data_IF_145152165142
#
_entry.id   IF_145152165142
#
_cell.length_a   1.000
_cell.length_b   1.000
_cell.length_c   1.000
_cell.angle_alpha   90.00
_cell.angle_beta   90.00
_cell.angle_gamma   90.00
#
_symmetry.space_group_name_H-M   'P 1'
#
loop_
_entity.id
_entity.type
_entity.pdbx_description
1 polymer ?
#
# COMPACT_ATOMS: atom_id res chain seq x y z
N UNK A 1 0.04 -7.44 15.96
CA UNK A 1 0.08 -6.26 16.84
C UNK A 1 1.19 -5.41 16.49
N UNK A 2 1.82 -4.46 16.13
CA UNK A 2 3.48 -3.40 15.96
C UNK A 2 3.13 -3.03 17.55
N UNK A 3 4.12 -3.47 18.03
CA UNK A 3 4.74 -3.69 19.77
C UNK A 3 4.76 -2.27 19.93
N UNK A 4 4.68 -1.56 20.61
CA UNK A 4 4.47 -0.35 21.56
C UNK A 4 3.68 0.73 20.44
N UNK A 5 3.21 0.30 19.53
CA UNK A 5 2.30 1.52 18.52
C UNK A 5 0.52 1.36 19.14
N UNK A 6 0.16 0.79 19.87
CA UNK A 6 -1.35 0.69 20.34
C UNK A 6 -1.97 1.95 20.46
N UNK A 7 -1.49 2.82 20.79
CA UNK A 7 -1.62 4.41 21.34
C UNK A 7 -1.68 5.09 19.90
N UNK A 8 -0.92 4.80 18.66
CA UNK A 8 -0.44 5.57 17.61
C UNK A 8 -0.69 4.56 16.20
N UNK A 9 -2.65 5.40 15.96
CA UNK A 9 -3.23 4.28 14.75
C UNK A 9 -2.09 4.99 13.49
N UNK A 10 -1.59 6.32 13.77
CA UNK A 10 -0.86 6.99 12.42
C UNK A 10 0.06 6.22 12.03
N UNK A 11 1.17 6.30 12.52
CA UNK A 11 2.60 5.34 12.30
C UNK A 11 2.17 3.92 12.33
N UNK A 12 1.24 3.48 13.28
CA UNK A 12 0.87 1.61 12.58
C UNK A 12 0.60 1.88 11.09
N UNK A 13 -0.12 2.88 10.87
CA UNK A 13 -0.80 3.01 9.41
C UNK A 13 0.30 2.74 8.27
N UNK A 14 1.45 4.01 8.65
CA UNK A 14 2.51 3.90 7.74
C UNK A 14 3.30 2.69 7.76
N UNK A 15 3.75 2.38 8.85
CA UNK A 15 4.55 0.69 9.20
C UNK A 15 3.86 -0.12 8.35
N UNK A 16 2.55 -0.30 8.57
CA UNK A 16 1.31 -1.56 7.73
C UNK A 16 1.86 -1.31 6.26
N UNK A 17 1.70 0.07 5.42
CA UNK A 17 1.91 0.33 4.30
C UNK A 17 3.01 -0.29 3.42
N UNK A 18 4.01 0.24 4.31
CA UNK A 18 5.29 -0.15 3.86
C UNK A 18 5.79 -1.71 4.08
N UNK A 19 5.34 -2.44 5.19
CA UNK A 19 5.55 -3.98 5.42
C UNK A 19 4.89 -4.14 4.15
N UNK A 20 3.63 -4.22 3.94
CA UNK A 20 2.76 -4.87 2.71
C UNK A 20 3.29 -4.83 1.13
N UNK A 21 3.59 -3.41 1.37
CA UNK A 21 4.27 -2.71 -0.16
C UNK A 21 5.89 -4.24 -0.21
N UNK A 22 6.50 -3.76 1.10
CA UNK A 22 7.58 -4.65 0.40
C UNK A 22 7.80 -6.55 0.28
N UNK A 23 6.40 -6.57 0.99
CA UNK A 23 6.28 -8.77 0.63
C UNK A 23 5.53 -8.55 -0.65
N UNK A 24 4.36 -7.66 -0.95
CA UNK A 24 3.89 -7.38 -2.71
C UNK A 24 5.46 -7.56 -3.63
N UNK A 25 6.25 -6.47 -2.84
CA UNK A 25 7.65 -6.49 -4.38
C UNK A 25 8.38 -8.00 -4.37
N UNK A 26 8.17 -8.61 -3.03
CA UNK A 26 8.94 -9.67 -3.29
C UNK A 26 8.09 -10.67 -4.04
N UNK A 27 6.91 -10.86 -3.54
CA UNK A 27 5.73 -11.91 -4.38
C UNK A 27 6.40 -11.45 -5.55
N UNK A 28 6.11 -10.04 -6.14
CA UNK A 28 6.23 -9.74 -7.94
C UNK A 28 7.44 -10.79 -8.52
N UNK A 29 8.61 -10.42 -7.35
CA UNK A 29 10.06 -10.80 -7.97
C UNK A 29 9.82 -12.61 -8.23
N UNK A 30 9.26 -12.74 -7.40
CA UNK A 30 8.72 -14.48 -7.44
C UNK A 30 7.93 -14.89 -7.94
N UNK A 31 7.49 -13.86 -9.46
CA UNK A 31 6.52 -14.26 -10.49
C UNK A 31 4.75 -14.25 -10.17
N UNK A 32 4.22 -13.55 -8.87
CA UNK A 32 2.91 -13.16 -8.48
C UNK A 32 2.94 -11.80 -9.25
N UNK A 33 1.85 -11.41 -10.12
CA UNK A 33 1.29 -10.43 -10.86
C UNK A 33 -0.23 -9.79 -10.63
N UNK A 34 -0.57 -10.68 -9.67
CA UNK A 34 -2.16 -10.14 -9.27
C UNK A 34 -2.51 -10.06 -7.94
N UNK A 35 -2.54 -8.55 -7.21
CA UNK A 35 -3.13 -8.99 -5.98
C UNK A 35 -4.50 -7.93 -5.60
N UNK A 36 -4.86 -8.85 -4.68
CA UNK A 36 -6.34 -8.26 -3.73
C UNK A 36 -6.02 -7.94 -2.77
N UNK A 37 -6.17 -6.96 -2.30
CA UNK A 37 -6.36 -6.07 -0.75
C UNK A 37 -7.52 -5.98 -0.41
N UNK A 38 -7.75 -6.78 0.49
CA UNK A 38 -8.95 -6.93 1.89
C UNK A 38 -8.91 -5.05 2.61
N UNK A 39 -9.34 -4.48 1.88
CA UNK A 39 -9.63 -2.99 2.24
C UNK A 39 -10.05 -2.87 3.57
N UNK A 40 -11.15 -3.80 4.02
CA UNK A 40 -11.86 -3.30 4.95
C UNK A 40 -12.98 -2.42 5.12
N UNK A 41 -13.21 -1.78 3.94
CA UNK A 41 -13.82 -0.32 3.78
C UNK A 41 -13.28 0.98 3.89
N UNK A 42 -11.90 0.71 4.04
CA UNK A 42 -11.21 1.30 3.94
C UNK A 42 -9.96 1.88 3.12
N UNK A 43 -10.28 3.14 1.85
CA UNK A 43 -9.14 2.82 0.96
C UNK A 43 -7.87 3.59 1.34
N UNK A 44 -7.41 4.14 2.48
CA UNK A 44 -6.09 5.07 2.74
C UNK A 44 -5.09 4.25 2.71
N UNK A 45 -5.43 2.88 2.89
CA UNK A 45 -3.99 1.77 3.61
C UNK A 45 -3.50 0.96 1.96
N UNK A 46 -4.62 0.56 1.46
CA UNK A 46 -4.86 0.25 -0.13
C UNK A 46 -4.29 0.92 -0.95
N UNK A 47 -4.50 2.21 -1.48
CA UNK A 47 -3.98 3.62 -2.29
C UNK A 47 -2.60 3.46 -2.05
N UNK A 48 -2.04 4.08 -0.57
CA UNK A 48 -1.10 4.12 -0.01
C UNK A 48 -0.23 3.05 -0.47
N UNK A 49 -0.20 1.44 -0.81
CA UNK A 49 -0.05 0.16 -0.87
C UNK A 49 0.73 0.46 -2.52
N UNK A 50 -0.73 1.15 -3.04
CA UNK A 50 -0.69 0.82 -4.21
C UNK A 50 0.36 1.90 -5.01
N UNK A 51 0.21 3.19 -4.27
CA UNK A 51 1.32 4.30 -4.81
C UNK A 51 2.52 3.87 -4.49
N UNK A 52 3.42 2.95 -2.92
CA UNK A 52 4.30 2.27 -2.91
C UNK A 52 4.68 1.47 -3.79
N UNK A 53 4.28 0.49 -4.64
CA UNK A 53 4.19 -0.45 -5.21
C UNK A 53 4.45 0.40 -6.86
N UNK A 54 4.03 1.53 -7.24
CA UNK A 54 4.21 2.29 -8.28
C UNK A 54 2.94 2.59 -9.36
N UNK A 55 1.70 1.93 -8.83
CA UNK A 55 0.43 2.10 -9.26
C UNK A 55 -0.23 3.48 -9.06
N UNK A 56 -0.30 4.43 -9.97
CA UNK A 56 -0.70 5.82 -9.66
C UNK A 56 -2.01 5.35 -10.26
N UNK A 57 -3.19 6.59 -10.17
CA UNK A 57 -3.98 6.71 -10.40
C UNK A 57 -3.94 7.45 -12.16
N UNK A 58 -4.90 7.32 -13.02
CA UNK A 58 -5.13 7.32 -14.37
C UNK A 58 -5.17 8.78 -14.62
N UNK A 59 -5.95 9.31 -13.25
CA UNK A 59 -5.84 11.07 -13.12
C UNK A 59 -4.57 12.04 -13.53
N UNK A 60 -3.36 11.61 -12.48
CA UNK A 60 -1.89 12.50 -12.29
C UNK A 60 -1.56 12.20 -13.79
N UNK A 61 -1.81 11.39 -14.68
CA UNK A 61 -1.42 11.30 -15.99
C UNK A 61 -1.87 12.37 -16.90
N UNK A 62 -2.62 13.26 -16.60
CA UNK A 62 -3.30 14.39 -17.06
C UNK A 62 -3.34 16.05 -16.94
N UNK A 63 -1.99 15.87 -16.58
CA UNK A 63 -1.37 17.26 -16.28
C UNK A 63 -0.26 17.66 -17.16
N UNK A 64 -0.97 18.16 -18.57
CA UNK A 64 0.31 18.63 -19.70
C UNK A 64 -0.80 18.83 -20.95
N UNK A 65 -2.00 19.67 -20.39
CA UNK A 65 -2.42 20.54 -21.90
C UNK A 65 -2.74 21.74 -21.39
#
# INVERSE_FOLDING_TARGET
MFVGLDSDPETRKLVAATISAEQCKKLAKEGVKEFHFYTLNRADLSFAICHILGIRSLKELKIDD
#
